data_IF_367274900767
#
_entry.id   IF_367274900767
#
_cell.length_a   1.000
_cell.length_b   1.000
_cell.length_c   1.000
_cell.angle_alpha   90.00
_cell.angle_beta   90.00
_cell.angle_gamma   90.00
#
_symmetry.space_group_name_H-M   'P 1'
#
loop_
_entity.id
_entity.type
_entity.pdbx_description
1 polymer ?
#
# COMPACT_ATOMS: atom_id res chain seq x y z
N UNK A 1 30.53 20.01 22.73
CA UNK A 1 29.92 20.07 21.24
C UNK A 1 28.33 19.12 21.57
N UNK A 2 27.59 19.99 22.08
CA UNK A 2 26.45 19.82 21.57
C UNK A 2 25.73 19.83 20.50
N UNK A 3 25.63 19.06 19.91
CA UNK A 3 24.74 18.68 18.75
C UNK A 3 23.57 18.76 18.64
N UNK A 4 22.77 19.49 17.93
CA UNK A 4 21.40 20.26 18.23
C UNK A 4 20.85 19.05 17.48
N UNK A 5 19.85 17.73 17.87
CA UNK A 5 19.33 16.83 16.84
C UNK A 5 18.64 16.94 16.27
N UNK A 6 18.67 16.38 14.95
CA UNK A 6 18.41 17.29 13.71
C UNK A 6 16.79 16.96 14.31
N UNK A 7 16.34 17.97 13.80
CA UNK A 7 14.79 18.39 13.63
C UNK A 7 14.26 18.03 11.97
N UNK A 8 13.47 17.25 12.40
CA UNK A 8 12.44 17.34 10.59
C UNK A 8 11.75 18.34 10.68
N UNK A 9 12.17 18.92 9.69
CA UNK A 9 11.13 20.59 8.96
C UNK A 9 9.60 19.72 8.64
N UNK A 10 8.73 20.74 8.17
CA UNK A 10 7.57 20.35 8.41
C UNK A 10 7.39 19.50 7.31
N UNK A 11 8.28 19.71 5.84
CA UNK A 11 7.95 19.47 4.68
C UNK A 11 8.44 18.41 4.67
N UNK A 12 9.28 17.83 5.24
CA UNK A 12 9.73 16.29 5.18
C UNK A 12 9.01 15.37 6.50
N UNK A 13 8.47 16.06 7.22
CA UNK A 13 7.35 15.16 8.11
C UNK A 13 6.33 15.19 6.94
N UNK A 14 5.80 15.79 6.54
CA UNK A 14 4.81 15.89 5.48
C UNK A 14 5.10 14.36 4.65
N UNK A 15 6.17 14.53 3.94
CA UNK A 15 6.53 13.49 2.80
C UNK A 15 6.99 12.23 3.75
N UNK A 16 7.62 11.75 4.34
CA UNK A 16 7.78 11.00 5.66
C UNK A 16 6.38 10.18 5.78
N UNK A 17 5.66 10.99 6.10
CA UNK A 17 3.96 10.14 6.22
C UNK A 17 3.43 10.07 5.18
N UNK A 18 3.62 10.56 4.11
CA UNK A 18 2.69 10.45 2.57
C UNK A 18 3.62 9.16 2.07
N UNK A 19 4.92 8.82 2.70
CA UNK A 19 5.83 8.01 2.27
C UNK A 19 5.37 6.67 2.81
N UNK A 20 4.96 6.78 4.19
CA UNK A 20 4.61 5.47 4.87
C UNK A 20 3.31 5.08 4.53
N UNK A 21 2.27 6.12 4.25
CA UNK A 21 1.43 5.69 3.93
C UNK A 21 0.86 5.01 2.38
N UNK A 22 1.85 5.61 1.78
CA UNK A 22 1.79 5.01 0.47
C UNK A 22 2.61 3.43 0.34
N UNK A 23 3.44 3.24 1.28
CA UNK A 23 4.37 1.81 1.50
C UNK A 23 2.76 1.12 2.12
N UNK A 24 2.26 1.60 3.27
CA UNK A 24 1.26 0.53 3.90
C UNK A 24 0.05 -0.04 2.96
N UNK A 25 -0.46 1.25 1.73
CA UNK A 25 -0.79 0.86 0.50
C UNK A 25 -0.74 -0.54 -0.44
N UNK A 26 0.74 -0.20 -0.83
CA UNK A 26 1.43 -1.03 -1.41
C UNK A 26 1.35 -2.60 -0.97
N UNK A 27 1.36 -2.50 0.44
CA UNK A 27 1.81 -3.57 1.22
C UNK A 27 0.42 -4.79 0.63
N UNK A 28 -0.77 -3.54 0.88
CA UNK A 28 -1.87 -4.18 0.88
C UNK A 28 -2.33 -4.95 -0.21
N UNK A 29 -2.25 -3.81 -1.44
CA UNK A 29 -2.37 -4.30 -2.90
C UNK A 29 -1.73 -5.49 -2.92
N UNK A 30 -0.18 -5.76 -2.78
CA UNK A 30 0.65 -6.44 -2.99
C UNK A 30 -0.10 -8.38 -2.89
N UNK A 31 -0.43 -8.32 -0.73
CA UNK A 31 -1.21 -9.05 -0.64
C UNK A 31 -2.31 -9.35 -1.09
N UNK A 32 -3.56 -8.21 -1.53
CA UNK A 32 -4.47 -9.06 -2.16
C UNK A 32 -4.49 -9.33 -3.75
N UNK A 33 -3.29 -8.88 -3.95
CA UNK A 33 -3.02 -9.39 -5.53
C UNK A 33 -2.65 -10.68 -5.71
N UNK A 34 -1.78 -11.39 -4.03
CA UNK A 34 -1.47 -12.80 -4.28
C UNK A 34 -2.45 -13.52 -3.70
N UNK A 35 -3.37 -13.05 -3.26
CA UNK A 35 -4.61 -13.63 -2.47
C UNK A 35 -5.28 -14.37 -3.27
N UNK A 36 -5.88 -13.16 -4.48
CA UNK A 36 -6.56 -13.61 -5.51
C UNK A 36 -5.64 -14.30 -6.87
N UNK A 37 -4.60 -13.99 -6.52
CA UNK A 37 -4.05 -15.03 -7.80
C UNK A 37 -3.93 -16.89 -7.02
N UNK A 38 -3.87 -16.72 -5.77
CA UNK A 38 -3.84 -17.97 -5.61
C UNK A 38 -5.52 -18.71 -5.37
N UNK A 39 -6.59 -18.02 -5.23
CA UNK A 39 -8.05 -18.01 -5.47
C UNK A 39 -8.16 -18.81 -6.91
N UNK A 40 -7.14 -17.63 -8.20
CA UNK A 40 -7.66 -17.93 -9.48
C UNK A 40 -7.19 -18.75 -10.19
N UNK A 41 -6.06 -18.78 -9.63
CA UNK A 41 -5.01 -20.23 -10.05
C UNK A 41 -5.85 -21.68 -10.17
N UNK A 42 -6.81 -22.16 -9.72
CA UNK A 42 -7.44 -23.05 -9.84
C UNK A 42 -8.76 -23.56 -10.55
N UNK A 43 -7.91 -22.69 -11.55
CA UNK A 43 -9.14 -22.75 -13.23
C UNK A 43 -8.65 -21.91 -14.23
N UNK A 44 -7.38 -21.06 -14.25
CA UNK A 44 -7.22 -20.25 -15.42
C UNK A 44 -5.33 -20.38 -15.97
N UNK A 45 -4.91 -20.51 -16.63
CA UNK A 45 -3.65 -20.84 -17.39
C UNK A 45 -3.03 -19.28 -17.36
N UNK A 46 -3.91 -18.14 -17.30
CA UNK A 46 -3.86 -16.86 -17.59
C UNK A 46 -2.36 -16.43 -16.25
N UNK A 47 -2.26 -17.10 -15.34
CA UNK A 47 -0.61 -16.97 -14.39
C UNK A 47 0.60 -17.88 -15.47
N UNK A 48 0.32 -18.49 -16.60
CA UNK A 48 1.24 -19.60 -17.10
C UNK A 48 1.81 -18.35 -18.35
N UNK A 49 1.06 -17.22 -18.60
CA UNK A 49 1.08 -16.35 -19.88
C UNK A 49 2.25 -15.17 -19.77
N UNK A 50 2.42 -14.98 -18.51
CA UNK A 50 3.44 -14.00 -18.22
C UNK A 50 4.78 -14.25 -17.87
N UNK A 51 4.97 -15.56 -17.55
CA UNK A 51 6.77 -15.62 -17.85
C UNK A 51 7.02 -16.38 -19.07
N UNK A 52 6.95 -15.65 -19.51
CA UNK A 52 7.60 -15.44 -21.03
C UNK A 52 9.21 -15.84 -21.13
N UNK A 53 8.85 -16.85 -21.48
CA UNK A 53 10.78 -17.72 -21.47
C UNK A 53 11.20 -19.11 -20.95
N UNK A 54 9.79 -19.77 -20.50
CA UNK A 54 10.56 -21.25 -20.17
C UNK A 54 9.59 -21.92 -20.86
N UNK A 55 10.33 -23.24 -21.18
CA UNK A 55 9.86 -24.61 -22.37
C UNK A 55 8.73 -25.10 -21.97
N UNK A 56 8.41 -26.23 -22.47
CA UNK A 56 7.24 -27.09 -22.92
C UNK A 56 7.48 -27.82 -21.19
N UNK A 57 7.91 -27.27 -20.32
CA UNK A 57 7.26 -28.13 -19.02
C UNK A 57 5.84 -27.31 -18.50
N UNK A 58 4.70 -28.56 -18.80
CA UNK A 58 3.79 -28.16 -17.88
C UNK A 58 4.43 -27.81 -16.54
N UNK A 59 4.16 -27.03 -15.66
CA UNK A 59 4.62 -26.62 -14.82
C UNK A 59 2.78 -27.05 -13.94
N UNK A 60 2.76 -27.69 -13.11
CA UNK A 60 1.43 -28.49 -12.47
C UNK A 60 1.74 -27.37 -11.15
N UNK A 61 1.17 -25.98 -11.59
CA UNK A 61 0.96 -25.45 -10.11
C UNK A 61 -0.06 -26.02 -9.29
N UNK A 62 0.84 -26.65 -8.37
CA UNK A 62 0.02 -27.31 -7.16
C UNK A 62 -0.62 -26.29 -7.19
N UNK A 63 -2.38 -26.60 -6.68
CA UNK A 63 -3.58 -26.23 -6.53
C UNK A 63 -3.16 -25.85 -4.80
N UNK A 64 -3.27 -24.60 -4.37
CA UNK A 64 -3.13 -24.15 -2.92
C UNK A 64 -4.02 -24.53 -2.19
N UNK A 65 -3.75 -25.29 -1.06
CA UNK A 65 -4.85 -26.05 -0.10
C UNK A 65 -5.49 -24.43 0.65
N UNK A 66 -6.58 -25.30 1.23
CA UNK A 66 -7.51 -24.28 1.96
C UNK A 66 -6.75 -23.73 3.22
N UNK A 67 -5.84 -24.38 3.41
CA UNK A 67 -4.94 -23.58 4.65
C UNK A 67 -4.32 -22.79 4.13
N UNK A 68 -3.75 -22.84 3.29
CA UNK A 68 -2.99 -21.80 2.13
C UNK A 68 -3.12 -20.67 1.65
N UNK A 69 -4.49 -21.09 1.40
CA UNK A 69 -5.64 -19.49 1.20
C UNK A 69 -6.29 -18.61 2.72
N UNK A 70 -6.24 -19.66 3.37
CA UNK A 70 -6.47 -19.38 4.95
C UNK A 70 -5.54 -18.45 5.13
N UNK A 71 -4.38 -18.79 4.98
CA UNK A 71 -2.92 -17.99 5.56
C UNK A 71 -2.84 -17.07 4.98
N UNK A 72 -3.03 -16.49 3.17
CA UNK A 72 -3.06 -15.53 2.39
C UNK A 72 -4.25 -14.48 2.60
N UNK A 73 -5.66 -15.14 3.32
CA UNK A 73 -6.26 -14.14 3.68
C UNK A 73 -6.37 -13.30 4.98
N UNK A 74 -5.41 -14.04 5.57
CA UNK A 74 -5.24 -13.34 7.08
C UNK A 74 -3.62 -12.70 7.31
N UNK A 75 -3.37 -12.73 6.00
CA UNK A 75 -2.08 -11.87 5.78
C UNK A 75 -2.45 -10.78 4.96
N UNK A 76 -3.12 -10.30 4.25
CA UNK A 76 -4.55 -9.53 3.38
C UNK A 76 -5.09 -8.31 4.77
N UNK A 77 -5.87 -9.44 5.68
CA UNK A 77 -6.30 -8.82 7.02
C UNK A 77 -5.03 -8.58 7.87
N UNK A 78 -3.84 -9.07 7.95
CA UNK A 78 -3.11 -8.30 8.30
C UNK A 78 -2.60 -6.75 8.40
N UNK A 79 -2.18 -6.75 6.57
CA UNK A 79 -2.14 -5.66 5.97
C UNK A 79 -3.20 -4.26 5.62
N UNK A 80 -4.25 -4.92 5.58
CA UNK A 80 -5.71 -3.78 6.18
C UNK A 80 -5.86 -3.45 7.34
N UNK A 81 -5.19 -4.47 8.73
CA UNK A 81 -4.95 -3.52 10.01
C UNK A 81 -4.10 -2.38 10.21
N UNK A 82 -3.02 -3.01 9.15
CA UNK A 82 -1.93 -2.08 9.34
C UNK A 82 -1.82 -0.39 8.90
N UNK A 83 -2.69 -0.75 7.71
CA UNK A 83 -3.16 0.84 7.11
C UNK A 83 -4.12 1.45 7.56
N UNK A 84 -4.85 1.26 8.41
CA UNK A 84 -5.93 1.46 8.92
C UNK A 84 -5.40 2.28 10.22
N UNK A 85 -4.32 1.24 10.93
CA UNK A 85 -3.84 1.65 12.53
C UNK A 85 -2.60 3.00 11.82
N UNK A 86 -2.17 2.80 10.80
CA UNK A 86 -1.20 4.12 10.62
C UNK A 86 -2.18 5.45 10.13
N UNK A 87 -3.14 5.51 9.35
CA UNK A 87 -4.45 6.23 8.92
C UNK A 87 -4.82 6.73 10.65
N UNK A 88 -5.39 6.28 11.39
CA UNK A 88 -5.90 6.47 12.79
C UNK A 88 -4.93 6.73 13.51
N UNK A 89 -3.66 6.37 13.61
CA UNK A 89 -2.30 6.80 14.60
C UNK A 89 -0.95 7.41 14.22
N UNK A 90 -1.09 7.46 12.91
CA UNK A 90 0.38 7.72 12.53
C UNK A 90 1.58 6.39 13.09
N UNK A 91 1.11 5.47 13.68
CA UNK A 91 2.10 4.26 14.08
C UNK A 91 2.35 3.20 13.00
N UNK A 92 3.21 2.76 13.28
CA UNK A 92 3.81 1.65 12.49
C UNK A 92 4.72 0.57 13.54
N UNK A 93 4.22 -0.86 13.26
CA UNK A 93 5.16 -2.04 14.14
C UNK A 93 6.32 -1.99 14.04
N UNK A 94 7.22 -1.77 15.14
CA UNK A 94 8.46 -2.41 14.63
C UNK A 94 9.15 -3.38 13.54
N UNK A 95 8.61 -4.56 13.54
CA UNK A 95 8.64 -5.40 12.52
C UNK A 95 8.44 -5.07 11.17
N UNK A 96 7.65 -4.07 11.13
CA UNK A 96 7.03 -3.09 9.49
C UNK A 96 8.28 -2.48 9.12
N UNK A 97 8.74 -1.89 10.03
CA UNK A 97 9.75 -0.50 9.84
C UNK A 97 11.33 -1.02 9.00
N UNK A 98 11.35 -2.24 9.03
CA UNK A 98 12.63 -2.64 8.75
C UNK A 98 12.92 -2.99 7.01
N UNK A 99 11.25 -3.29 6.78
CA UNK A 99 10.56 -3.49 5.53
C UNK A 99 10.68 -2.51 4.75
N UNK A 100 10.01 -1.58 5.33
CA UNK A 100 9.82 -0.07 4.83
C UNK A 100 11.22 0.58 4.75
N UNK A 101 12.09 0.82 5.83
CA UNK A 101 13.07 1.53 4.85
C UNK A 101 14.20 0.72 3.73
N UNK A 102 13.78 -1.00 4.30
CA UNK A 102 14.54 -1.54 2.98
C UNK A 102 13.94 -1.42 1.22
N UNK A 103 12.56 -1.14 1.73
CA UNK A 103 12.27 -0.64 0.02
C UNK A 103 11.93 0.46 -0.28
N UNK A 104 12.43 1.76 1.00
CA UNK A 104 12.63 2.91 0.21
C UNK A 104 13.99 2.94 -0.09
N UNK A 105 14.72 2.00 0.56
CA UNK A 105 16.35 1.99 0.13
C UNK A 105 16.56 1.55 -1.67
N UNK A 106 15.45 0.41 -1.98
CA UNK A 106 15.73 -0.44 -2.90
C UNK A 106 15.12 0.93 -3.66
N UNK A 107 13.89 1.52 -3.70
CA UNK A 107 13.25 2.76 -4.12
C UNK A 107 14.61 3.76 -5.00
N UNK A 108 15.04 4.15 -4.03
CA UNK A 108 16.22 5.26 -4.12
C UNK A 108 17.28 4.43 -4.86
N UNK A 109 17.69 3.57 -5.07
CA UNK A 109 18.78 2.89 -5.82
C UNK A 109 18.39 2.35 -7.09
N UNK A 110 17.44 2.61 -7.17
CA UNK A 110 16.50 2.11 -8.83
C UNK A 110 16.28 3.42 -9.69
N UNK A 111 16.36 4.83 -9.20
CA UNK A 111 16.29 5.96 -9.53
C UNK A 111 17.46 5.75 -11.16
N UNK A 112 17.61 5.69 -12.06
CA UNK A 112 18.50 6.27 -13.22
C UNK A 112 19.77 7.02 -12.81
N UNK A 113 20.76 7.22 -12.86
CA UNK A 113 21.86 7.99 -12.50
C UNK A 113 21.53 9.33 -13.48
N UNK A 114 20.69 9.45 -14.19
CA UNK A 114 20.71 10.82 -15.24
C UNK A 114 20.01 11.67 -13.99
N UNK A 115 18.97 11.13 -13.08
CA UNK A 115 18.01 11.53 -12.43
C UNK A 115 18.46 12.57 -10.80
N UNK A 116 19.89 13.18 -10.90
CA UNK A 116 20.72 13.39 -10.08
C UNK A 116 19.45 14.10 -8.57
N UNK A 117 18.83 14.80 -8.92
CA UNK A 117 18.35 15.67 -8.14
C UNK A 117 17.20 14.77 -7.19
N UNK A 118 16.02 13.80 -8.38
CA UNK A 118 15.34 13.15 -7.94
C UNK A 118 16.56 11.58 -6.59
N UNK A 119 17.53 11.51 -6.97
CA UNK A 119 17.89 10.35 -6.08
C UNK A 119 18.68 11.23 -4.92
N UNK A 120 18.80 12.71 -4.78
CA UNK A 120 19.42 13.21 -3.62
C UNK A 120 17.68 13.57 -2.90
N UNK A 121 17.01 13.64 -3.38
CA UNK A 121 15.65 13.71 -3.00
C UNK A 121 14.89 12.58 -2.24
N UNK A 122 15.23 11.52 -2.78
CA UNK A 122 14.70 10.20 -2.44
C UNK A 122 15.72 9.90 -1.17
N UNK A 123 16.87 10.08 -0.89
CA UNK A 123 17.87 9.72 -0.23
C UNK A 123 17.85 10.36 1.02
N UNK A 124 17.48 11.88 1.10
CA UNK A 124 17.20 12.60 1.70
C UNK A 124 15.51 12.10 2.78
N UNK A 125 14.60 11.51 1.92
CA UNK A 125 13.30 11.06 2.80
C UNK A 125 13.53 9.57 3.03
N UNK A 126 14.53 8.54 2.89
CA UNK A 126 15.63 7.91 3.41
C UNK A 126 15.63 7.99 4.96
N UNK A 127 16.62 8.96 4.66
CA UNK A 127 17.41 9.52 6.34
C UNK A 127 16.28 10.35 7.47
N UNK A 128 15.25 10.56 6.72
CA UNK A 128 13.95 11.30 7.72
C UNK A 128 13.42 10.31 7.54
N UNK A 129 12.68 9.27 7.05
CA UNK A 129 12.11 7.97 7.59
C UNK A 129 13.10 6.92 8.48
N UNK A 130 14.51 6.93 8.54
CA UNK A 130 15.48 6.35 9.53
C UNK A 130 15.02 7.15 10.46
N UNK A 131 14.97 8.33 10.85
CA UNK A 131 15.58 9.29 11.79
C UNK A 131 13.80 8.78 12.38
N UNK A 132 12.53 8.97 11.92
CA UNK A 132 11.67 8.43 12.32
C UNK A 132 11.02 7.24 12.79
N UNK A 133 11.67 6.28 11.99
CA UNK A 133 11.81 4.84 12.87
C UNK A 133 12.50 4.34 14.30
N UNK A 134 13.40 5.31 14.03
CA UNK A 134 14.35 5.36 15.26
C UNK A 134 13.45 5.82 16.88
N UNK A 135 12.87 7.41 16.53
CA UNK A 135 12.17 7.78 17.33
C UNK A 135 10.90 7.34 17.62
N UNK A 136 10.32 6.74 16.93
CA UNK A 136 9.14 6.33 17.11
C UNK A 136 8.60 5.10 18.47
N UNK A 137 7.82 5.13 19.03
CA UNK A 137 7.59 4.56 19.85
C UNK A 137 7.31 2.84 19.54
N UNK A 138 7.74 1.98 20.41
CA UNK A 138 7.77 0.97 20.22
C UNK A 138 6.49 0.15 20.54
N UNK A 139 5.57 0.69 21.07
CA UNK A 139 4.19 0.21 21.50
C UNK A 139 3.26 1.43 20.61
N UNK A 140 2.06 0.49 19.99
CA UNK A 140 0.92 1.12 19.21
C UNK A 140 0.45 2.57 20.89
N UNK A 141 0.40 3.45 20.41
CA UNK A 141 -0.36 4.74 20.93
C UNK A 141 -1.85 3.88 21.68
N UNK A 142 -1.88 3.92 22.78
CA UNK A 142 -3.13 4.00 23.60
C UNK A 142 -4.93 4.55 22.74
N UNK A 143 -5.98 4.71 22.55
CA UNK A 143 -6.40 4.93 21.85
C UNK A 143 -6.98 6.63 21.95
N UNK A 144 -6.57 6.47 22.99
CA UNK A 144 -6.64 7.74 23.83
C UNK A 144 -5.43 9.03 23.82
N UNK A 145 -4.50 8.15 23.27
CA UNK A 145 -3.10 8.92 22.97
C UNK A 145 -2.70 8.97 21.79
N UNK A 146 -3.98 8.81 20.86
CA UNK A 146 -3.90 9.05 19.75
C UNK A 146 -4.01 10.65 18.71
N UNK A 147 -3.18 11.20 17.89
CA UNK A 147 -3.59 12.25 17.93
C UNK A 147 -5.05 12.10 16.87
N UNK A 148 -5.74 13.24 17.48
CA UNK A 148 -7.26 13.37 17.31
C UNK A 148 -7.60 13.29 15.81
N UNK A 149 -8.06 12.89 14.80
CA UNK A 149 -7.94 12.85 13.27
C UNK A 149 -9.01 14.71 12.98
N UNK A 150 -8.12 15.35 12.40
CA UNK A 150 -9.11 16.60 12.23
C UNK A 150 -10.82 16.63 11.95
N UNK A 151 -11.30 16.84 12.48
CA UNK A 151 -12.87 17.32 12.34
C UNK A 151 -13.10 17.14 11.29
N UNK A 152 -14.16 16.46 10.61
CA UNK A 152 -14.18 16.82 9.21
C UNK A 152 -14.85 18.23 9.05
N UNK A 153 -14.49 18.89 8.28
CA UNK A 153 -14.77 20.37 8.03
C UNK A 153 -16.47 19.81 7.30
N UNK A 154 -17.02 20.20 8.36
CA UNK A 154 -18.76 19.68 7.47
C UNK A 154 -18.88 19.81 6.03
N UNK A 155 -18.77 18.89 5.27
CA UNK A 155 -19.23 19.19 3.74
C UNK A 155 -20.66 19.78 3.53
N UNK A 156 -20.30 20.79 3.20
CA UNK A 156 -21.29 21.14 1.87
C UNK A 156 -22.19 20.91 1.54
N UNK A 157 -23.18 20.46 1.81
CA UNK A 157 -24.50 19.41 0.87
C UNK A 157 -24.03 19.21 -0.02
N UNK A 158 -23.46 17.83 -0.53
CA UNK A 158 -23.41 17.68 -1.83
C UNK A 158 -24.80 17.91 -2.42
N UNK A 159 -24.84 18.78 -3.56
CA UNK A 159 -26.01 19.42 -4.27
C UNK A 159 -26.45 18.02 -5.13
N UNK A 160 -28.16 17.38 -5.08
CA UNK A 160 -28.76 16.21 -5.18
C UNK A 160 -28.59 15.49 -6.46
N UNK A 161 -27.74 14.53 -6.63
CA UNK A 161 -27.72 14.61 -8.20
C UNK A 161 -28.99 14.79 -9.00
N UNK A 162 -29.44 15.13 -9.78
CA UNK A 162 -30.72 15.14 -10.33
C UNK A 162 -30.42 13.79 -11.07
N UNK A 163 -31.41 13.13 -10.98
CA UNK A 163 -32.06 11.74 -11.43
C UNK A 163 -32.27 11.81 -13.09
N UNK A 164 -31.27 11.53 -13.56
CA UNK A 164 -31.48 11.59 -15.53
C UNK A 164 -32.77 10.10 -15.43
N UNK A 165 -33.65 10.75 -15.78
CA UNK A 165 -34.50 8.96 -16.36
C UNK A 165 -33.61 8.66 -17.40
N UNK A 166 -32.82 7.31 -17.81
CA UNK A 166 -32.35 6.57 -19.34
C UNK A 166 -33.59 6.13 -18.90
N UNK A 167 -34.12 6.48 -20.28
CA UNK A 167 -35.33 5.79 -21.36
C UNK A 167 -34.56 4.58 -21.66
N UNK A 168 -35.17 3.35 -21.29
CA UNK A 168 -35.03 2.25 -21.61
C UNK A 168 -34.62 1.67 -22.77
N UNK A 169 -33.88 1.11 -23.21
CA UNK A 169 -33.73 1.26 -25.28
C UNK A 169 -34.56 0.23 -25.80
N UNK A 170 -35.71 0.87 -26.45
CA UNK A 170 -36.65 0.10 -27.72
C UNK A 170 -35.13 -0.50 -28.67
N UNK A 171 -34.76 -2.24 -28.25
CA UNK A 171 -33.65 -2.57 -29.05
C UNK A 171 -33.89 -3.94 -29.33
N UNK A 172 -35.37 -4.82 -28.82
CA UNK A 172 -35.10 -6.16 -29.75
C UNK A 172 -36.08 -6.19 -30.39
N UNK A 173 -35.89 -6.50 -31.78
CA UNK A 173 -36.61 -6.70 -33.13
C UNK A 173 -35.24 -7.12 -33.83
N UNK A 174 -35.63 -8.67 -33.95
CA UNK A 174 -34.62 -9.28 -35.24
C UNK A 174 -35.38 -9.53 -36.42
N UNK A 175 -35.26 -9.55 -37.75
CA UNK A 175 -35.85 -9.63 -38.80
C UNK A 175 -35.92 -11.14 -39.24
N UNK A 176 -36.64 -11.68 -39.59
CA UNK A 176 -37.00 -13.10 -39.93
C UNK A 176 -36.24 -12.96 -41.92
#
# INVERSE_FOLDING_TARGET
MTGSAPTLTDDLRVRVHAAIGAWCERELAARRQDHAAATYSGGSTAAASYAAGASDSELELDEFTEEELELLAELVAGAERRVRTWQDSGWLAPADRGQLLLDAHAEAAGIPHEHAEQRSAAMATVEALQFWCDSAPATEPAANERPTPPSPKPHAPRRARKTVDVDQGALFTLPE
#
